data_IF_566634033762
#
_entry.id   IF_566634033762
#
_cell.length_a   1.000
_cell.length_b   1.000
_cell.length_c   1.000
_cell.angle_alpha   90.00
_cell.angle_beta   90.00
_cell.angle_gamma   90.00
#
_symmetry.space_group_name_H-M   'P 1'
#
loop_
_entity.id
_entity.type
_entity.pdbx_description
1 polymer ?
#
# COMPACT_ATOMS: atom_id res chain seq x y z
N UNK A 1 -2.62 55.84 45.40
CA UNK A 1 -4.01 56.05 46.16
C UNK A 1 -5.18 55.26 45.14
N UNK A 2 -6.07 54.30 45.68
CA UNK A 2 -7.48 54.17 45.87
C UNK A 2 -8.29 54.98 45.89
N UNK A 3 -9.90 54.60 45.53
CA UNK A 3 -10.60 54.33 46.06
C UNK A 3 -11.49 53.33 44.68
N UNK A 4 -11.54 52.23 44.93
CA UNK A 4 -12.72 51.21 45.27
C UNK A 4 -14.21 51.49 44.74
N UNK A 5 -15.20 50.93 44.36
CA UNK A 5 -16.00 50.35 43.52
C UNK A 5 -17.29 50.40 43.88
N UNK A 6 -18.41 50.56 42.46
CA UNK A 6 -20.02 50.34 42.60
C UNK A 6 -20.16 49.18 42.79
N UNK A 7 -21.51 48.69 43.50
CA UNK A 7 -21.70 47.10 43.90
C UNK A 7 -23.21 47.67 43.42
N UNK A 8 -23.08 45.83 42.99
CA UNK A 8 -24.43 44.65 43.42
C UNK A 8 -23.69 43.53 43.30
N UNK A 9 -24.01 42.71 44.32
CA UNK A 9 -25.65 41.88 45.47
C UNK A 9 -26.34 42.03 44.37
N UNK A 10 -26.86 40.63 44.13
CA UNK A 10 -27.15 39.53 45.43
C UNK A 10 -27.11 38.34 44.42
N UNK A 11 -27.06 36.89 44.74
CA UNK A 11 -27.42 36.00 46.20
C UNK A 11 -26.71 34.94 46.00
N UNK A 12 -26.89 34.00 47.27
CA UNK A 12 -26.48 32.56 47.59
C UNK A 12 -26.30 31.42 46.79
N UNK A 13 -25.50 29.98 47.41
CA UNK A 13 -25.60 29.61 48.95
C UNK A 13 -25.99 28.29 48.08
N UNK A 14 -25.77 27.57 48.87
CA UNK A 14 -25.00 26.67 49.74
C UNK A 14 -24.17 25.51 49.39
N UNK A 15 -22.66 24.88 49.86
CA UNK A 15 -22.62 23.34 50.44
C UNK A 15 -23.57 22.53 50.25
N UNK A 16 -22.15 21.27 50.23
CA UNK A 16 -22.48 19.99 50.31
C UNK A 16 -21.30 18.92 50.00
N UNK A 17 -19.92 18.88 50.23
CA UNK A 17 -18.92 17.81 50.46
C UNK A 17 -19.33 16.68 51.09
N UNK A 18 -19.11 15.69 50.65
CA UNK A 18 -19.11 14.03 51.33
C UNK A 18 -18.62 12.99 50.49
N UNK A 19 -17.43 12.09 51.31
CA UNK A 19 -16.54 11.40 50.72
C UNK A 19 -16.83 10.30 51.11
N UNK A 20 -16.13 9.63 50.37
CA UNK A 20 -16.60 7.82 50.46
C UNK A 20 -15.34 7.05 49.69
N UNK A 21 -14.83 6.45 50.52
CA UNK A 21 -13.90 5.17 49.93
C UNK A 21 -13.70 4.02 50.90
N UNK A 22 -13.21 2.72 50.17
CA UNK A 22 -13.39 2.03 49.77
C UNK A 22 -13.61 0.30 49.82
N UNK A 23 -13.76 -0.42 48.98
CA UNK A 23 -13.98 -1.96 49.06
C UNK A 23 -15.22 -2.61 48.16
N UNK A 24 -14.41 -3.83 47.96
CA UNK A 24 -14.23 -4.28 47.79
C UNK A 24 -13.25 -5.93 46.63
N UNK A 25 -12.59 -7.07 47.30
CA UNK A 25 -11.61 -7.18 45.82
C UNK A 25 -12.65 -8.12 44.86
N UNK A 26 -12.88 -8.83 44.18
CA UNK A 26 -13.28 -9.85 43.11
C UNK A 26 -12.09 -10.49 42.51
N UNK A 27 -11.99 -11.75 42.70
CA UNK A 27 -10.87 -12.52 42.68
C UNK A 27 -10.91 -13.59 40.42
N UNK A 28 -9.41 -13.89 40.15
CA UNK A 28 -8.88 -14.56 39.22
C UNK A 28 -10.41 -15.39 38.33
N UNK A 29 -10.43 -15.52 37.23
CA UNK A 29 -10.28 -16.61 36.19
C UNK A 29 -9.53 -16.82 35.00
N UNK A 30 -8.79 -17.41 34.78
CA UNK A 30 -8.34 -18.23 33.61
C UNK A 30 -7.53 -19.26 33.36
N UNK A 31 -7.57 -20.36 32.31
CA UNK A 31 -8.87 -20.18 31.36
C UNK A 31 -9.01 -21.64 31.13
N UNK A 32 -10.13 -21.94 29.84
CA UNK A 32 -10.09 -22.99 28.86
C UNK A 32 -9.37 -22.97 28.14
N UNK A 33 -8.38 -23.41 27.37
CA UNK A 33 -7.53 -23.50 26.29
C UNK A 33 -8.28 -25.08 25.59
N UNK A 34 -8.70 -25.09 24.10
CA UNK A 34 -8.90 -25.99 23.40
C UNK A 34 -8.87 -25.62 21.79
N UNK A 35 -8.47 -26.67 20.93
CA UNK A 35 -7.91 -26.14 19.53
C UNK A 35 -9.22 -26.03 18.31
N UNK A 36 -9.33 -24.69 17.71
CA UNK A 36 -9.76 -24.86 16.47
C UNK A 36 -8.92 -24.75 15.91
N UNK A 37 -8.74 -25.69 15.14
CA UNK A 37 -7.65 -25.54 14.09
C UNK A 37 -7.99 -25.10 12.53
N UNK A 38 -7.98 -23.83 12.57
CA UNK A 38 -8.33 -23.16 11.47
C UNK A 38 -7.11 -23.10 10.67
N UNK A 39 -7.26 -23.91 10.11
CA UNK A 39 -5.79 -24.30 8.70
C UNK A 39 -6.01 -22.57 8.05
N UNK A 40 -5.40 -22.10 8.06
CA UNK A 40 -4.95 -20.58 7.61
C UNK A 40 -4.35 -20.69 6.23
N UNK A 41 -5.26 -20.87 5.40
CA UNK A 41 -4.82 -20.77 4.13
C UNK A 41 -4.14 -18.97 3.80
N UNK A 42 -2.84 -19.72 3.35
CA UNK A 42 -1.83 -18.20 3.78
C UNK A 42 -2.01 -17.38 2.59
N UNK A 43 -2.85 -16.48 2.80
CA UNK A 43 -3.56 -15.35 1.87
C UNK A 43 -2.02 -14.83 1.87
N UNK A 44 -1.69 -14.20 0.64
CA UNK A 44 -0.69 -13.32 -0.20
C UNK A 44 -0.80 -11.90 0.80
N UNK A 45 -0.57 -11.76 1.73
CA UNK A 45 -0.56 -10.51 1.48
C UNK A 45 1.28 -10.03 1.58
N UNK A 46 1.59 -9.45 0.46
CA UNK A 46 2.31 -8.66 0.09
C UNK A 46 3.14 -7.45 0.46
N UNK A 47 4.07 -7.97 1.42
CA UNK A 47 4.69 -7.16 2.57
C UNK A 47 5.36 -5.61 1.83
N UNK A 48 4.40 -4.30 2.27
CA UNK A 48 4.91 -2.87 1.77
C UNK A 48 6.85 -2.90 2.02
N UNK A 49 7.44 -3.41 2.47
CA UNK A 49 8.87 -3.71 2.54
C UNK A 49 9.29 -4.58 1.47
N UNK A 50 8.81 -5.77 0.97
CA UNK A 50 9.23 -6.21 -0.12
C UNK A 50 8.82 -5.37 -1.41
N UNK A 51 8.09 -4.67 -1.33
CA UNK A 51 7.46 -4.07 -2.68
C UNK A 51 8.60 -2.78 -2.58
N UNK A 52 9.25 -2.05 -1.60
CA UNK A 52 9.99 -1.18 -1.59
C UNK A 52 11.91 -1.67 -1.76
N UNK A 53 12.12 -2.86 -1.44
CA UNK A 53 13.07 -3.40 -1.46
C UNK A 53 13.94 -3.04 -3.07
N UNK A 54 14.95 -2.48 -3.01
CA UNK A 54 15.36 -2.05 -4.67
C UNK A 54 15.67 -3.39 -4.88
N UNK A 55 15.52 -3.78 -6.51
CA UNK A 55 15.80 -5.01 -7.33
C UNK A 55 15.74 -4.67 -8.46
N UNK A 56 16.70 -5.34 -9.04
CA UNK A 56 16.87 -5.30 -10.94
C UNK A 56 16.97 -7.09 -10.97
N UNK A 57 16.67 -6.87 -12.38
CA UNK A 57 16.84 -8.13 -13.39
C UNK A 57 15.76 -8.34 -14.47
N UNK A 58 16.04 -9.49 -14.88
CA UNK A 58 14.68 -9.92 -15.99
C UNK A 58 13.08 -10.21 -15.57
N UNK A 59 12.68 -10.94 -16.72
CA UNK A 59 11.25 -11.05 -16.30
C UNK A 59 11.11 -12.77 -15.30
N UNK A 60 12.26 -13.25 -15.63
CA UNK A 60 12.32 -14.38 -14.89
C UNK A 60 12.55 -14.46 -13.05
N UNK A 61 13.40 -13.21 -12.72
CA UNK A 61 13.22 -12.93 -11.43
C UNK A 61 12.21 -12.07 -11.32
N UNK A 62 11.31 -11.22 -12.37
CA UNK A 62 9.86 -11.25 -11.96
C UNK A 62 8.98 -12.50 -11.29
N UNK A 63 9.37 -13.26 -12.20
CA UNK A 63 8.15 -14.47 -12.20
C UNK A 63 8.49 -15.07 -10.83
N UNK A 64 9.77 -15.56 -10.60
CA UNK A 64 10.45 -16.19 -9.30
C UNK A 64 9.94 -15.42 -7.99
N UNK A 65 9.97 -14.00 -7.78
CA UNK A 65 9.45 -13.43 -6.94
C UNK A 65 8.22 -13.09 -7.20
N UNK A 66 7.28 -13.28 -7.75
CA UNK A 66 5.67 -13.33 -8.30
C UNK A 66 5.39 -11.81 -8.07
N UNK A 67 5.89 -11.28 -8.18
CA UNK A 67 5.73 -9.47 -7.97
C UNK A 67 6.67 -8.83 -9.61
N UNK A 68 5.33 -7.82 -9.88
CA UNK A 68 6.00 -6.64 -10.69
C UNK A 68 5.25 -5.71 -10.64
N UNK A 69 6.24 -4.92 -10.17
CA UNK A 69 6.51 -3.12 -10.07
C UNK A 69 6.42 -2.63 -10.93
N UNK A 70 4.95 -1.70 -11.43
CA UNK A 70 5.22 -0.66 -12.40
C UNK A 70 5.07 0.54 -11.80
N UNK A 71 6.09 1.49 -11.76
CA UNK A 71 6.42 3.03 -11.79
C UNK A 71 5.25 3.81 -12.75
N UNK A 72 4.65 4.42 -12.01
CA UNK A 72 3.21 5.13 -13.12
C UNK A 72 3.45 6.74 -12.29
N UNK A 73 2.41 7.64 -13.22
CA UNK A 73 2.73 9.20 -12.08
C UNK A 73 1.17 9.51 -11.82
N UNK A 74 0.68 9.66 -11.02
CA UNK A 74 -0.93 10.17 -10.64
C UNK A 74 -1.22 11.11 -11.81
N UNK A 75 -2.24 10.78 -12.33
CA UNK A 75 -2.86 11.52 -13.74
C UNK A 75 -4.48 10.81 -13.77
N UNK A 76 -5.48 11.64 -14.05
CA UNK A 76 -7.06 10.69 -14.59
C UNK A 76 -6.80 10.09 -15.79
N UNK A 77 -5.70 10.03 -16.33
CA UNK A 77 -5.42 9.42 -17.73
C UNK A 77 -4.87 8.01 -17.55
N UNK A 78 -3.75 8.17 -16.76
CA UNK A 78 -2.96 6.81 -16.49
C UNK A 78 -3.23 6.08 -15.36
N UNK A 79 -3.18 6.73 -13.89
CA UNK A 79 -3.08 6.22 -13.12
C UNK A 79 -3.83 7.52 -11.88
N UNK A 80 -5.06 6.88 -10.91
CA UNK A 80 -5.53 7.59 -9.96
C UNK A 80 -6.10 6.76 -9.23
N UNK A 81 -6.58 7.40 -8.21
CA UNK A 81 -7.81 5.80 -7.23
C UNK A 81 -9.10 7.16 -7.27
N UNK A 82 -9.85 6.00 -7.10
CA UNK A 82 -11.54 6.79 -6.61
C UNK A 82 -12.38 5.72 -6.21
N UNK A 83 -12.46 5.88 -4.65
CA UNK A 83 -12.99 5.30 -3.67
C UNK A 83 -11.48 4.23 -3.35
N UNK A 84 -10.46 4.10 -3.40
CA UNK A 84 -9.68 3.28 -3.05
C UNK A 84 -9.47 2.33 -4.15
N UNK A 85 -10.31 2.40 -5.45
CA UNK A 85 -10.24 1.38 -6.77
C UNK A 85 -8.89 2.36 -7.48
N UNK A 86 -8.26 1.64 -7.68
CA UNK A 86 -6.87 2.21 -8.97
C UNK A 86 -8.05 2.31 -10.18
N UNK A 87 -7.57 3.09 -11.08
CA UNK A 87 -8.10 3.29 -12.44
C UNK A 87 -7.43 3.86 -13.28
N UNK A 88 -7.67 4.25 -14.86
CA UNK A 88 -6.64 4.45 -15.42
C UNK A 88 -6.06 3.50 -16.40
N UNK A 89 -5.71 4.10 -17.50
CA UNK A 89 -5.28 2.91 -19.04
C UNK A 89 -3.78 2.34 -18.52
N UNK A 90 -3.05 2.84 -17.18
CA UNK A 90 -1.96 1.99 -17.20
C UNK A 90 -2.63 0.71 -16.17
N UNK A 91 -3.41 1.39 -15.68
CA UNK A 91 -4.08 0.36 -14.52
C UNK A 91 -4.89 -1.19 -15.40
N UNK A 92 -5.67 -0.56 -16.39
CA UNK A 92 -5.98 -1.57 -17.54
C UNK A 92 -5.12 -2.37 -18.32
N UNK A 93 -4.49 -2.05 -18.97
CA UNK A 93 -3.37 -2.22 -19.78
C UNK A 93 -2.51 -3.49 -18.77
N UNK A 94 -2.71 -2.98 -17.76
CA UNK A 94 -1.77 -3.87 -16.72
C UNK A 94 -2.45 -5.25 -16.03
N UNK A 95 -3.41 -4.82 -15.86
CA UNK A 95 -4.53 -5.83 -15.22
C UNK A 95 -4.64 -7.25 -16.47
N UNK A 96 -4.96 -6.76 -17.81
CA UNK A 96 -4.39 -7.68 -18.99
C UNK A 96 -3.24 -8.29 -19.23
N UNK A 97 -2.44 -7.44 -18.73
CA UNK A 97 -0.91 -8.25 -19.40
C UNK A 97 -0.63 -9.35 -17.77
N UNK A 98 -1.51 -9.01 -16.88
CA UNK A 98 -1.31 -10.10 -15.88
C UNK A 98 -1.72 -11.25 -16.55
N UNK A 99 -3.04 -10.86 -16.48
CA UNK A 99 -4.00 -11.95 -16.83
C UNK A 99 -3.16 -13.10 -18.31
N UNK A 100 -2.69 -12.34 -19.10
CA UNK A 100 -2.15 -13.28 -20.25
C UNK A 100 -0.70 -13.22 -19.89
N UNK A 101 0.01 -13.13 -18.84
CA UNK A 101 1.20 -13.48 -18.66
C UNK A 101 1.09 -14.94 -17.23
N UNK A 102 0.12 -14.77 -16.63
CA UNK A 102 -0.36 -16.01 -15.86
C UNK A 102 -0.67 -17.06 -16.34
N UNK A 103 -1.62 -16.93 -18.08
CA UNK A 103 -2.04 -18.04 -19.13
C UNK A 103 -1.03 -18.22 -19.57
N UNK A 104 0.27 -17.63 -19.97
CA UNK A 104 1.19 -18.51 -20.53
C UNK A 104 2.53 -19.07 -19.72
N UNK A 105 2.67 -18.83 -19.04
CA UNK A 105 3.16 -18.95 -17.49
C UNK A 105 2.22 -20.20 -17.14
N UNK A 106 0.98 -20.38 -16.87
CA UNK A 106 0.76 -21.89 -16.98
C UNK A 106 0.68 -22.77 -18.13
N UNK A 107 0.45 -22.12 -19.01
CA UNK A 107 0.62 -23.25 -20.35
C UNK A 107 1.73 -23.70 -20.28
N UNK A 108 2.78 -23.04 -20.14
CA UNK A 108 4.63 -23.68 -20.12
C UNK A 108 4.69 -24.26 -19.00
N UNK A 109 4.24 -24.21 -18.05
CA UNK A 109 4.77 -25.33 -16.63
C UNK A 109 5.14 -24.65 -16.04
N UNK A 110 5.74 -23.37 -15.89
CA UNK A 110 6.94 -22.50 -15.62
C UNK A 110 6.57 -22.11 -13.85
N UNK A 111 4.86 -22.12 -13.52
CA UNK A 111 4.41 -22.23 -12.55
C UNK A 111 4.87 -23.63 -11.79
N UNK A 112 5.91 -23.56 -10.79
CA UNK A 112 5.98 -24.85 -9.73
C UNK A 112 4.56 -25.40 -9.15
N UNK A 113 4.05 -24.08 -8.87
CA UNK A 113 2.55 -24.67 -7.97
C UNK A 113 1.63 -23.82 -9.33
N UNK A 114 0.53 -24.49 -9.64
CA UNK A 114 -0.59 -23.63 -10.25
C UNK A 114 -1.47 -22.73 -9.49
N UNK A 115 -1.25 -22.61 -8.52
CA UNK A 115 -2.29 -21.94 -7.74
C UNK A 115 -1.61 -20.10 -7.20
N UNK A 116 -0.21 -20.11 -7.42
CA UNK A 116 0.18 -19.02 -7.40
C UNK A 116 1.26 -18.42 -8.86
N UNK A 117 0.09 -17.23 -8.51
CA UNK A 117 0.11 -16.34 -9.86
C UNK A 117 1.24 -15.42 -9.68
N UNK A 118 1.80 -14.66 -10.61
CA UNK A 118 2.61 -13.34 -10.79
C UNK A 118 1.45 -12.23 -10.76
N UNK A 119 1.60 -11.33 -9.56
CA UNK A 119 1.19 -10.00 -9.28
C UNK A 119 1.38 -8.54 -10.01
N UNK A 120 0.61 -7.64 -10.55
CA UNK A 120 0.98 -6.55 -10.44
C UNK A 120 0.68 -5.38 -9.64
N UNK A 121 1.52 -4.57 -9.33
CA UNK A 121 1.49 -3.64 -8.21
C UNK A 121 1.57 -1.90 -8.85
N UNK A 122 1.02 -1.17 -8.78
CA UNK A 122 1.37 0.00 -9.09
C UNK A 122 1.73 0.56 -8.07
N UNK A 123 3.25 1.22 -8.23
CA UNK A 123 3.78 2.29 -7.55
C UNK A 123 3.77 3.84 -8.09
N UNK A 124 3.25 4.74 -7.68
CA UNK A 124 2.96 5.95 -7.77
C UNK A 124 3.83 6.76 -7.50
N UNK A 125 4.88 7.60 -8.48
CA UNK A 125 5.99 8.66 -8.09
C UNK A 125 5.80 10.08 -8.74
N UNK A 126 6.74 10.64 -8.37
CA UNK A 126 6.85 12.21 -9.15
C UNK A 126 7.24 12.07 -10.72
N UNK A 127 6.52 12.35 -11.91
CA UNK A 127 7.34 12.48 -12.92
C UNK A 127 8.98 12.82 -13.30
N UNK A 128 9.49 13.57 -12.67
CA UNK A 128 10.91 13.57 -12.38
C UNK A 128 11.43 12.52 -11.75
N UNK A 129 10.84 12.13 -10.76
CA UNK A 129 11.21 10.34 -10.15
C UNK A 129 11.43 9.06 -11.32
N UNK A 130 10.24 9.98 -12.01
CA UNK A 130 9.96 8.09 -12.97
C UNK A 130 11.27 7.61 -13.17
N UNK A 131 11.90 8.34 -14.15
CA UNK A 131 13.33 7.02 -14.75
C UNK A 131 14.06 7.36 -13.69
N UNK A 132 14.92 7.98 -12.69
CA UNK A 132 15.56 7.70 -11.60
C UNK A 132 15.19 6.22 -10.88
N UNK A 133 13.86 6.46 -10.41
CA UNK A 133 13.21 5.36 -9.62
C UNK A 133 13.13 4.15 -10.05
N UNK A 134 13.13 4.04 -11.73
CA UNK A 134 13.57 2.63 -12.07
C UNK A 134 15.22 2.31 -12.55
N UNK A 135 15.45 3.52 -12.95
CA UNK A 135 17.09 2.95 -12.83
C UNK A 135 17.89 2.60 -11.43
N UNK A 136 17.24 3.45 -10.70
CA UNK A 136 17.47 2.59 -8.72
C UNK A 136 16.67 1.24 -8.65
N UNK A 137 16.12 0.73 -9.40
CA UNK A 137 15.50 -0.93 -8.94
C UNK A 137 14.18 -0.31 -8.09
N UNK A 138 13.47 0.55 -8.11
CA UNK A 138 12.63 0.53 -7.44
C UNK A 138 11.38 0.47 -7.73
N UNK A 139 11.06 0.05 -9.03
CA UNK A 139 10.01 -0.74 -9.76
C UNK A 139 10.94 -1.64 -10.59
N UNK A 140 10.02 -2.30 -11.61
CA UNK A 140 10.55 -3.21 -12.63
C UNK A 140 10.28 -2.80 -14.14
N UNK A 141 8.83 -2.01 -14.30
CA UNK A 141 8.45 -1.07 -15.55
C UNK A 141 8.47 0.14 -14.85
N UNK A 142 8.52 1.33 -16.11
CA UNK A 142 7.46 2.39 -15.89
C UNK A 142 6.83 2.59 -17.14
N UNK A 143 5.45 3.09 -16.62
CA UNK A 143 4.22 3.19 -17.58
C UNK A 143 3.99 4.81 -17.13
N UNK A 144 3.64 5.69 -18.28
CA UNK A 144 3.22 7.13 -17.72
C UNK A 144 2.94 7.98 -18.89
N UNK A 145 3.16 7.61 -20.06
CA UNK A 145 3.64 8.02 -21.29
C UNK A 145 4.53 8.98 -21.39
N UNK A 146 6.06 7.99 -21.70
CA UNK A 146 6.69 8.60 -21.82
C UNK A 146 7.74 8.97 -23.53
N UNK A 147 7.67 9.75 -23.67
CA UNK A 147 8.42 9.94 -25.09
C UNK A 147 10.01 9.50 -24.72
N UNK A 148 9.85 8.74 -26.01
CA UNK A 148 11.64 8.31 -26.15
C UNK A 148 12.42 9.66 -26.76
N UNK A 149 13.60 9.60 -25.93
CA UNK A 149 14.44 10.91 -26.58
C UNK A 149 16.28 9.77 -26.29
N UNK A 150 16.74 10.68 -27.22
CA UNK A 150 18.37 9.68 -26.79
C UNK A 150 18.77 10.10 -25.23
N UNK A 151 18.84 11.19 -24.35
CA UNK A 151 19.37 11.07 -23.07
C UNK A 151 18.68 10.33 -22.37
N UNK A 152 17.04 9.95 -22.89
CA UNK A 152 16.13 8.71 -22.08
C UNK A 152 16.58 7.48 -22.10
N UNK A 153 17.33 7.47 -23.35
CA UNK A 153 17.54 5.93 -23.65
C UNK A 153 19.31 5.98 -23.40
N UNK A 154 19.98 6.73 -22.92
CA UNK A 154 21.39 6.14 -21.74
C UNK A 154 20.94 5.90 -20.73
N UNK A 155 19.68 5.97 -19.88
CA UNK A 155 19.35 5.60 -18.43
C UNK A 155 18.42 4.31 -18.32
N UNK A 156 17.63 4.24 -19.10
CA UNK A 156 16.99 2.87 -19.45
C UNK A 156 16.18 2.70 -20.57
N UNK A 157 16.47 1.16 -21.03
CA UNK A 157 15.39 0.95 -22.41
C UNK A 157 14.09 1.16 -22.31
N UNK A 158 13.58 1.20 -23.34
CA UNK A 158 12.03 1.15 -23.66
C UNK A 158 11.75 0.26 -24.50
N UNK A 159 10.16 -0.16 -24.42
CA UNK A 159 9.42 -1.08 -25.45
C UNK A 159 9.27 0.17 -27.01
N UNK A 160 9.33 -0.82 -27.87
CA UNK A 160 8.53 -0.42 -29.22
C UNK A 160 7.17 0.26 -28.45
N UNK A 161 7.09 1.61 -29.48
CA UNK A 161 5.56 2.30 -29.65
C UNK A 161 4.47 0.98 -30.11
N UNK A 162 3.68 1.35 -29.49
CA UNK A 162 2.09 0.37 -30.32
C UNK A 162 0.97 1.73 -30.76
#
# INVERSE_FOLDING_TARGET
>A
MSPTPATYVLAAALAGTLAFAPTATHAQDKPPAKAGATTSSKTLTLDPTEIQKPWTGDLDGMIQRRLIRVLTVYSKTFFFVDKGVQRGAVVDFFHVFETELNKKLAAKKQLKQKALKVRVVFVPVRRDQLLPALAAGKGDIAAANLTITPERQTLVDFSAAG
#
